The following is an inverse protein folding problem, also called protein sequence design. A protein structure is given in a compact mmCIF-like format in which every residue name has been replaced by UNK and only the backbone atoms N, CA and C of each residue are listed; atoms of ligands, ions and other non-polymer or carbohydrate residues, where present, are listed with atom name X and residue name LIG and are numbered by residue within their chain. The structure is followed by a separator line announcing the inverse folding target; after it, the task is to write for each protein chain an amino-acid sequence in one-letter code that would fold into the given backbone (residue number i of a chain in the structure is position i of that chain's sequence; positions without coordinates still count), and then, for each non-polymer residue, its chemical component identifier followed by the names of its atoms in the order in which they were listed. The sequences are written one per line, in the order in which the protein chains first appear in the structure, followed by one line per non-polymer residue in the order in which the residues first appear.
data_IF_416403640561
#
_entry.id   IF_416403640561
#
_cell.length_a   1.000
_cell.length_b   1.000
_cell.length_c   1.000
_cell.angle_alpha   90.00
_cell.angle_beta   90.00
_cell.angle_gamma   90.00
#
_symmetry.space_group_name_H-M   'P 1'
#
loop_
_entity.id
_entity.type
_entity.pdbx_description
1 polymer ?
#
# COMPACT_ATOMS: atom_id res chain seq x y z
N UNK A 1 -2.69 1.13 -2.81
CA UNK A 1 -3.75 0.62 -2.12
C UNK A 1 -3.73 0.72 -1.00
N UNK A 2 -5.24 1.03 -0.32
CA UNK A 2 -5.11 0.86 0.96
C UNK A 2 -6.15 -0.07 1.05
N UNK A 3 -5.96 -1.56 2.00
CA UNK A 3 -7.17 -2.32 2.50
C UNK A 3 -6.78 -2.95 3.69
N UNK A 4 -7.88 -2.49 4.08
CA UNK A 4 -8.18 -3.00 5.46
C UNK A 4 -8.40 -4.21 6.19
N UNK A 5 -8.96 -4.97 4.90
CA UNK A 5 -9.01 -6.97 5.14
C UNK A 5 -7.54 -6.94 5.07
N UNK A 6 -6.21 -6.63 4.45
CA UNK A 6 -5.39 -7.23 4.80
C UNK A 6 -4.20 -7.19 6.14
N UNK A 7 -3.14 -8.27 6.25
CA UNK A 7 -2.97 -8.13 7.69
C UNK A 7 -1.52 -7.35 7.49
N UNK A 8 -0.70 -7.34 6.32
CA UNK A 8 0.22 -6.87 5.99
C UNK A 8 0.73 -6.22 4.78
N UNK A 9 1.92 -5.06 5.08
CA UNK A 9 1.95 -4.39 3.96
C UNK A 9 2.45 -4.63 2.88
N UNK A 10 2.57 -4.76 1.79
CA UNK A 10 2.91 -5.26 0.44
C UNK A 10 4.06 -3.63 -0.59
N UNK A 11 5.00 -4.44 -0.78
CA UNK A 11 5.96 -3.66 -2.18
C UNK A 11 5.71 -4.63 -3.11
N UNK A 12 5.32 -3.78 -4.29
CA UNK A 12 5.54 -4.18 -6.04
C UNK A 12 6.76 -3.87 -6.01
N UNK A 13 7.13 -4.49 -7.50
CA UNK A 13 8.59 -4.57 -8.57
C UNK A 13 9.11 -3.16 -8.92
N UNK A 14 7.83 -2.40 -8.84
CA UNK A 14 8.02 -1.03 -9.63
C UNK A 14 8.41 -0.19 -8.39
N UNK A 15 7.64 0.08 -7.25
CA UNK A 15 8.04 1.07 -5.90
C UNK A 15 9.57 0.75 -5.37
N UNK A 16 9.99 -0.83 -5.87
CA UNK A 16 11.31 -1.33 -5.24
C UNK A 16 12.13 -0.59 -6.08
N UNK A 17 12.03 -0.68 -7.37
CA UNK A 17 12.76 0.32 -8.63
C UNK A 17 12.54 1.61 -8.43
N UNK A 18 12.02 2.47 -8.03
CA UNK A 18 11.61 3.56 -8.03
C UNK A 18 12.41 4.35 -6.77
N UNK A 19 12.28 3.49 -5.59
CA UNK A 19 13.25 3.88 -4.58
C UNK A 19 14.55 3.52 -4.68
N UNK A 20 14.94 2.77 -5.74
CA UNK A 20 16.36 2.82 -6.19
C UNK A 20 17.20 1.91 -5.18
N UNK A 21 16.36 1.04 -4.11
CA UNK A 21 16.28 -0.23 -3.36
C UNK A 21 17.54 -1.02 -3.73
N UNK A 22 18.14 -1.69 -2.88
CA UNK A 22 19.21 -2.95 -3.11
C UNK A 22 19.03 -4.31 -2.66
N UNK A 23 19.01 -5.53 -3.48
CA UNK A 23 18.71 -6.77 -2.29
C UNK A 23 19.15 -6.99 -0.76
N UNK A 24 20.53 -5.68 -0.50
CA UNK A 24 20.87 -5.58 0.96
C UNK A 24 19.72 -4.84 1.62
N UNK A 25 19.24 -4.10 1.27
CA UNK A 25 17.89 -3.30 2.41
C UNK A 25 17.02 -4.38 3.00
N UNK A 26 17.05 -5.25 2.57
CA UNK A 26 15.67 -6.24 3.03
C UNK A 26 16.64 -7.17 4.18
N UNK A 27 15.35 -7.34 4.62
CA UNK A 27 15.60 -8.72 5.78
C UNK A 27 14.89 -9.97 5.05
N UNK A 28 15.43 -11.07 6.16
CA UNK A 28 14.80 -12.47 5.41
C UNK A 28 13.41 -12.46 5.54
N UNK A 29 12.41 -12.94 5.29
CA UNK A 29 10.90 -13.18 5.40
C UNK A 29 10.52 -14.29 5.19
N UNK A 30 10.47 -15.17 5.58
CA UNK A 30 9.87 -16.88 4.90
C UNK A 30 8.71 -17.35 4.90
N UNK A 31 7.88 -16.52 5.34
CA UNK A 31 6.38 -17.03 5.35
C UNK A 31 5.91 -17.08 4.31
N UNK A 32 5.12 -17.69 3.30
CA UNK A 32 4.57 -17.54 2.03
C UNK A 32 3.25 -16.96 2.27
N UNK A 33 2.81 -15.93 1.68
CA UNK A 33 1.70 -15.27 1.26
C UNK A 33 0.67 -15.70 0.30
N UNK A 34 -0.54 -15.17 0.39
CA UNK A 34 -1.64 -16.21 -0.23
C UNK A 34 -1.82 -14.55 -1.12
N UNK A 35 -2.23 -14.71 -2.53
CA UNK A 35 -2.70 -13.48 -3.65
C UNK A 35 -3.60 -13.58 -3.59
N UNK A 36 -4.08 -12.66 -4.54
CA UNK A 36 -5.67 -12.63 -4.28
C UNK A 36 -6.47 -13.08 -5.13
N UNK A 37 -5.75 -14.05 -6.37
CA UNK A 37 -6.43 -15.62 -7.03
C UNK A 37 -6.04 -16.83 -6.55
N UNK A 38 -5.38 -16.88 -5.15
CA UNK A 38 -5.61 -17.53 -4.21
C UNK A 38 -4.22 -19.01 -4.41
N UNK A 39 -3.09 -18.12 -4.90
CA UNK A 39 -1.77 -18.25 -5.43
C UNK A 39 -0.56 -18.28 -4.35
N UNK A 40 -0.20 -19.11 -4.23
CA UNK A 40 1.04 -18.63 -2.89
C UNK A 40 1.86 -17.60 -3.85
N UNK A 41 2.46 -17.14 -2.85
CA UNK A 41 3.66 -16.19 -3.14
C UNK A 41 4.72 -16.20 -2.20
N UNK A 42 6.40 -16.40 -2.40
CA UNK A 42 7.39 -16.87 -1.67
C UNK A 42 7.86 -15.11 -1.76
N UNK A 43 7.89 -14.62 -0.33
CA UNK A 43 7.93 -12.94 -0.30
C UNK A 43 9.95 -13.04 -0.48
N UNK A 44 10.42 -11.90 -1.53
CA UNK A 44 11.71 -11.67 -1.53
C UNK A 44 12.90 -11.07 0.21
N UNK A 45 11.88 -10.60 0.93
CA UNK A 45 11.87 -9.93 1.70
C UNK A 45 11.09 -9.20 2.91
N UNK A 46 11.37 -8.43 3.73
CA UNK A 46 10.69 -7.42 4.28
C UNK A 46 12.12 -6.20 4.55
N UNK A 47 11.22 -5.06 4.51
CA UNK A 47 12.00 -3.56 4.80
C UNK A 47 11.16 -2.82 5.40
N UNK A 48 11.62 -1.92 6.55
CA UNK A 48 10.75 -0.85 6.85
C UNK A 48 11.22 0.51 6.37
N UNK A 49 10.30 1.25 6.29
CA UNK A 49 10.56 2.57 5.79
C UNK A 49 9.67 3.03 6.39
N UNK A 50 9.72 4.96 6.17
CA UNK A 50 9.03 5.51 6.55
C UNK A 50 7.90 6.33 5.95
N UNK A 51 7.07 5.95 6.10
CA UNK A 51 5.31 6.81 5.29
C UNK A 51 4.91 7.64 5.65
N UNK A 52 5.17 9.07 5.20
CA UNK A 52 4.74 10.07 5.59
C UNK A 52 3.40 10.04 5.26
N UNK A 53 2.20 10.77 5.84
CA UNK A 53 0.92 10.70 5.59
C UNK A 53 0.15 12.33 6.19
N UNK A 54 0.12 13.48 5.64
CA UNK A 54 0.07 14.77 5.70
C UNK A 54 1.36 15.03 6.62
N UNK A 55 0.96 15.19 7.92
CA UNK A 55 2.17 15.89 8.80
C UNK A 55 2.42 14.52 9.56
N UNK A 56 1.87 13.65 9.13
CA UNK A 56 1.83 12.23 10.32
C UNK A 56 3.03 11.37 9.38
N UNK A 57 4.21 10.57 10.71
CA UNK A 57 4.98 9.91 10.09
C UNK A 57 4.95 8.48 10.47
N UNK A 58 4.88 7.12 9.80
CA UNK A 58 5.04 6.16 10.43
C UNK A 58 5.86 5.15 9.69
N UNK A 59 6.01 4.20 10.59
CA UNK A 59 7.15 2.98 10.35
C UNK A 59 6.42 1.97 9.69
N UNK A 60 6.82 1.60 8.52
CA UNK A 60 5.74 0.65 7.93
C UNK A 60 6.68 -0.61 7.72
N UNK A 61 6.51 -1.80 7.69
CA UNK A 61 7.37 -3.31 7.27
C UNK A 61 6.54 -3.93 6.33
N UNK A 62 7.16 -3.70 5.29
CA UNK A 62 6.80 -3.65 3.93
C UNK A 62 7.47 -5.12 3.85
N UNK A 63 6.77 -6.15 3.21
CA UNK A 63 6.73 -7.19 2.23
C UNK A 63 6.97 -7.24 0.95
N UNK A 64 8.52 -7.41 0.74
CA UNK A 64 8.80 -7.09 -0.92
C UNK A 64 8.19 -8.57 -2.08
N UNK A 65 7.07 -8.34 -2.75
CA UNK A 65 7.55 -9.72 -3.60
C UNK A 65 7.35 -9.11 -5.17
N UNK A 66 8.02 -10.41 -5.65
CA UNK A 66 8.07 -10.01 -7.24
C UNK A 66 7.15 -10.79 -8.18
N UNK A 67 5.46 -10.14 -8.23
CA UNK A 67 4.72 -10.66 -8.87
C UNK A 67 3.89 -9.44 -9.71
N UNK A 68 3.59 -9.47 -10.38
CA UNK A 68 2.63 -8.13 -11.03
C UNK A 68 1.73 -7.89 -9.90
N UNK A 69 1.45 -6.52 -10.36
CA UNK A 69 0.11 -5.57 -9.57
C UNK A 69 0.06 -4.33 -10.17
N UNK A 70 -0.96 -3.92 -10.71
CA UNK A 70 -0.89 -2.16 -10.83
C UNK A 70 -1.38 -1.58 -10.21
N UNK A 71 -0.91 -1.86 -8.81
CA UNK A 71 -0.71 -0.94 -7.82
C UNK A 71 0.90 -1.13 -7.24
N UNK A 72 1.52 -0.42 -6.50
CA UNK A 72 2.67 0.00 -6.36
C UNK A 72 3.31 -0.74 -5.21
N UNK A 73 2.40 -0.28 -3.73
CA UNK A 73 2.15 -0.74 -2.73
C UNK A 73 0.29 -1.25 -2.14
N UNK A 74 0.43 -2.43 -1.15
CA UNK A 74 -0.57 -1.92 -0.36
C UNK A 74 -0.53 -1.82 0.94
N UNK A 75 -0.62 -1.01 1.51
CA UNK A 75 -0.85 -0.42 2.98
C UNK A 75 -2.07 -0.88 3.56
N UNK A 76 -1.39 -1.43 5.10
CA UNK A 76 -2.92 -2.20 5.18
C UNK A 76 -3.39 -2.08 7.34
N UNK A 77 -4.12 -3.39 7.63
CA UNK A 77 -4.21 -2.98 8.73
C UNK A 77 -3.59 -2.17 9.88
N UNK A 78 -1.94 -2.71 10.17
CA UNK A 78 -0.67 -1.99 11.02
C UNK A 78 -0.60 -1.07 10.54
N UNK A 79 -0.89 -0.45 9.65
CA UNK A 79 -0.50 1.35 8.96
C UNK A 79 -2.03 2.06 9.41
N UNK A 80 -2.87 1.62 9.36
CA UNK A 80 -4.04 2.24 9.67
C UNK A 80 -4.35 2.16 11.27
N UNK A 81 -3.90 1.08 12.00
CA UNK A 81 -3.98 1.13 13.41
C UNK A 81 -3.13 2.22 14.21
N UNK A 82 -1.75 2.27 13.39
CA UNK A 82 -0.92 3.01 13.81
C UNK A 82 -1.09 4.26 13.82
N UNK A 83 -1.70 4.74 12.72
CA UNK A 83 -2.26 6.34 12.36
C UNK A 83 -3.54 6.50 13.40
N UNK A 84 -4.26 5.42 13.26
CA UNK A 84 -5.43 5.78 14.32
C UNK A 84 -6.63 5.52 13.19
N UNK A 85 -6.24 5.70 11.81
CA UNK A 85 -7.44 5.67 10.93
C UNK A 85 -8.64 5.07 10.85
N UNK A 86 -9.46 5.43 10.15
CA UNK A 86 -10.92 4.62 9.94
C UNK A 86 -11.14 4.76 8.64
N UNK A 87 -10.87 3.75 7.93
CA UNK A 87 -11.31 3.31 6.48
C UNK A 87 -12.51 2.97 6.08
N UNK A 88 -13.18 3.17 4.80
CA UNK A 88 -14.43 2.99 4.04
C UNK A 88 -14.17 3.14 3.07
N UNK A 89 -14.35 1.39 2.38
CA UNK A 89 -14.17 0.71 1.24
C UNK A 89 -15.30 0.81 0.19
N UNK A 90 -16.93 1.51 1.03
CA UNK A 90 -17.64 2.04 -0.08
C UNK A 90 -17.56 3.69 -0.32
N UNK A 91 -16.45 4.26 0.45
CA UNK A 91 -16.91 5.77 0.24
C UNK A 91 -15.38 5.98 -0.65
N UNK A 92 -14.54 5.05 -0.63
CA UNK A 92 -13.19 5.10 -0.88
C UNK A 92 -12.04 5.92 0.23
N UNK A 93 -12.35 5.89 0.92
CA UNK A 93 -11.60 7.28 2.34
C UNK A 93 -11.51 6.45 3.40
N UNK A 94 -10.24 7.22 3.92
CA UNK A 94 -9.19 7.03 4.72
C UNK A 94 -9.39 8.43 5.70
N UNK A 95 -9.67 8.27 6.80
CA UNK A 95 -9.76 9.16 8.23
C UNK A 95 -8.95 8.89 9.02
N UNK A 96 -7.92 10.43 9.45
CA UNK A 96 -7.11 9.72 10.93
C UNK A 96 -6.52 11.23 11.58
N UNK A 97 -6.81 11.17 12.80
CA UNK A 97 -6.17 12.50 13.62
C UNK A 97 -5.17 13.31 13.22
N UNK A 98 -4.57 14.22 12.85
CA UNK A 98 -3.33 14.72 12.76
C UNK A 98 -3.52 16.16 13.88
N UNK A 99 -2.68 16.37 14.50
CA UNK A 99 -2.42 18.03 15.52
C UNK A 99 -3.75 18.66 15.86
N UNK A 100 -5.05 17.68 16.38
CA UNK A 100 -6.62 18.32 16.44
C UNK A 100 -6.82 18.33 15.70
N UNK A 101 -6.63 18.12 14.53
CA UNK A 101 -7.48 17.74 13.07
C UNK A 101 -7.72 16.83 12.51
N UNK A 102 -8.79 16.39 11.60
CA UNK A 102 -8.63 15.08 10.81
C UNK A 102 -8.39 15.44 9.63
N UNK A 103 -7.94 14.27 8.61
CA UNK A 103 -6.98 13.74 7.92
C UNK A 103 -8.13 13.53 6.79
N UNK A 104 -7.97 13.40 5.79
CA UNK A 104 -9.03 12.18 4.81
C UNK A 104 -7.80 12.32 3.75
N UNK A 105 -7.48 11.01 3.07
CA UNK A 105 -7.23 10.49 1.91
C UNK A 105 -8.06 9.96 0.84
N UNK A 106 -8.59 10.32 0.09
CA UNK A 106 -9.64 10.03 -1.12
C UNK A 106 -8.79 8.66 -2.07
N UNK A 107 -10.04 7.84 -2.05
CA UNK A 107 -9.35 7.22 -3.68
C UNK A 107 -9.80 7.80 -5.11
N UNK A 108 -9.20 7.36 -5.73
CA UNK A 108 -9.17 7.94 -7.16
C UNK A 108 -9.82 7.07 -8.28
N UNK A 109 -11.48 7.14 -8.18
CA UNK A 109 -12.03 5.88 -9.46
C UNK A 109 -11.65 5.74 -10.53
N UNK A 110 -10.88 7.05 -10.88
CA UNK A 110 -10.40 7.08 -12.73
C UNK A 110 -9.19 5.76 -12.61
N UNK A 111 -8.20 6.14 -11.38
CA UNK A 111 -7.33 5.56 -11.21
C UNK A 111 -7.28 3.84 -11.20
N UNK A 112 -8.24 3.72 -9.98
CA UNK A 112 -8.91 2.10 -9.63
C UNK A 112 -9.55 1.86 -10.91
N UNK A 113 -10.08 2.32 -11.35
CA UNK A 113 -10.56 1.42 -12.69
C UNK A 113 -9.34 1.19 -13.90
N UNK A 114 -8.33 2.20 -13.99
CA UNK A 114 -6.92 2.02 -14.65
C UNK A 114 -6.25 0.55 -13.96
N UNK A 115 -6.18 0.45 -13.05
CA UNK A 115 -5.34 -0.61 -11.90
C UNK A 115 -6.18 -1.65 -12.21
N UNK A 116 -7.19 -1.83 -12.67
CA UNK A 116 -8.23 -2.97 -12.96
C UNK A 116 -7.74 -3.39 -14.14
N UNK A 117 -8.23 -2.44 -15.07
CA UNK A 117 -7.77 -2.45 -16.30
C UNK A 117 -6.32 -3.16 -16.89
N UNK A 118 -5.75 -2.51 -16.30
CA UNK A 118 -4.00 -3.38 -16.70
C UNK A 118 -3.75 -4.29 -15.48
N UNK A 119 -4.87 -4.93 -14.75
CA UNK A 119 -4.52 -6.15 -14.14
C UNK A 119 -5.01 -6.99 -14.62
N UNK A 120 -6.50 -6.78 -15.74
CA UNK A 120 -6.84 -7.83 -16.25
C UNK A 120 -5.98 -8.05 -17.52
N UNK A 121 -5.07 -7.05 -18.15
CA UNK A 121 -4.46 -6.94 -19.36
C UNK A 121 -2.91 -7.25 -19.43
N UNK A 122 -2.76 -7.26 -17.64
CA UNK A 122 -1.41 -7.97 -17.23
C UNK A 122 -0.25 -6.78 -17.71
N UNK A 123 -0.62 -5.52 -17.83
CA UNK A 123 -0.06 -4.33 -18.27
C UNK A 123 0.44 -3.74 -16.98
N UNK A 124 1.71 -3.59 -17.51
CA UNK A 124 2.77 -2.88 -15.71
C UNK A 124 1.85 -1.23 -16.10
N UNK A 125 1.66 -0.78 -14.91
CA UNK A 125 1.37 0.46 -14.52
C UNK A 125 1.78 0.81 -13.06
N UNK A 126 2.13 2.56 -12.65
CA UNK A 126 2.62 2.88 -11.85
C UNK A 126 2.00 4.35 -11.50
N UNK A 127 0.66 3.90 -10.63
CA UNK A 127 -0.17 4.51 -10.30
C UNK A 127 -0.40 5.57 -9.01
N UNK A 128 -0.81 6.44 -8.22
CA UNK A 128 -1.16 6.74 -6.75
C UNK A 128 -2.72 6.68 -7.07
N UNK A 129 -3.45 5.30 -6.39
CA UNK A 129 -4.67 5.50 -6.03
C UNK A 129 -5.45 6.57 -5.49
N UNK A 130 -4.62 7.31 -4.60
CA UNK A 130 -5.01 8.22 -3.13
C UNK A 130 -4.21 9.61 -2.95
N UNK A 131 -4.66 10.44 -2.64
CA UNK A 131 -3.98 11.76 -2.15
C UNK A 131 -4.60 12.57 -0.73
N UNK A 132 -3.89 13.22 -0.09
CA UNK A 132 -4.52 13.34 1.05
C UNK A 132 -4.70 15.16 0.97
N UNK A 133 -5.76 15.22 1.53
CA UNK A 133 -6.41 16.62 2.49
C UNK A 133 -7.17 16.79 3.41
N UNK A 134 -7.41 17.89 3.86
CA UNK A 134 -7.71 18.24 5.15
C UNK A 134 -9.74 18.06 5.37
N UNK A 135 -9.98 17.46 5.96
CA UNK A 135 -11.16 17.24 6.39
C UNK A 135 -11.91 18.02 7.33
N UNK A 136 -12.92 18.80 6.36
CA UNK A 136 -13.70 19.61 7.40
C UNK A 136 -14.46 18.84 8.75
#
# INVERSE_FOLDING_TARGET
MVDNGSRAEIMYPDLYKGLKLSPEDFTLYNSPLMSFDWKIVIPKGQIRLLVQTGLEIVEVDFIMVDTFSPYTAIVARPWLHTLGAVASTLHQKVKFPSEGRVLEIRGCQATARECLVAAISHQPRVESSAYVEESS
#
